data_IF_304621611832
#
_entry.id   IF_304621611832
#
_cell.length_a   1.000
_cell.length_b   1.000
_cell.length_c   1.000
_cell.angle_alpha   90.00
_cell.angle_beta   90.00
_cell.angle_gamma   90.00
#
_symmetry.space_group_name_H-M   'P 1'
#
loop_
_entity.id
_entity.type
_entity.pdbx_description
1 polymer ?
#
# COMPACT_ATOMS: atom_id res chain seq x y z
N UNK A 1 9.76 16.03 -0.27
CA UNK A 1 8.53 16.33 0.33
C UNK A 1 7.66 17.10 -0.58
N UNK A 2 6.34 16.46 -0.99
CA UNK A 2 5.31 16.90 -2.17
C UNK A 2 5.03 17.99 -1.74
N UNK A 3 4.81 18.90 -1.75
CA UNK A 3 3.81 20.35 -1.65
C UNK A 3 2.63 20.42 -3.00
N UNK A 4 1.17 20.16 -2.63
CA UNK A 4 0.48 20.27 -3.54
C UNK A 4 -0.54 21.05 -3.16
N UNK A 5 -1.39 21.94 -3.92
CA UNK A 5 -2.08 22.96 -3.99
C UNK A 5 -3.35 22.52 -4.42
N UNK A 6 -4.29 21.79 -3.55
CA UNK A 6 -5.64 21.27 -4.59
C UNK A 6 -6.87 22.38 -3.77
N UNK A 7 -7.76 21.94 -4.73
CA UNK A 7 -9.23 22.64 -4.54
C UNK A 7 -9.88 22.20 -3.25
N UNK A 8 -10.41 22.45 -2.20
CA UNK A 8 -11.42 22.35 -0.98
C UNK A 8 -12.75 22.45 -1.17
N UNK A 9 -13.28 21.47 -1.26
CA UNK A 9 -15.08 21.22 -1.65
C UNK A 9 -15.44 21.36 -0.34
N UNK A 10 -16.79 21.83 -0.01
CA UNK A 10 -17.50 21.55 0.89
C UNK A 10 -19.17 21.30 0.38
N UNK A 11 -19.66 20.13 1.64
CA UNK A 11 -20.98 19.25 1.32
C UNK A 11 -21.93 20.26 1.54
N UNK A 12 -23.19 20.83 1.00
CA UNK A 12 -24.48 22.09 1.14
C UNK A 12 -25.05 21.02 1.97
N UNK A 13 -25.43 19.81 2.10
CA UNK A 13 -26.12 18.53 2.38
C UNK A 13 -26.06 18.58 4.11
N UNK A 14 -26.79 19.03 5.45
CA UNK A 14 -26.42 18.83 6.62
C UNK A 14 -26.53 17.41 6.83
N UNK A 15 -26.98 16.33 6.12
CA UNK A 15 -26.82 15.06 6.65
C UNK A 15 -25.75 14.04 6.27
N UNK A 16 -24.76 15.19 5.49
CA UNK A 16 -23.46 14.21 4.42
C UNK A 16 -22.55 14.25 5.80
N UNK A 17 -21.78 13.30 6.28
CA UNK A 17 -21.30 12.71 7.18
C UNK A 17 -19.49 13.43 6.89
N UNK A 18 -19.55 13.34 5.42
CA UNK A 18 -18.66 14.46 5.25
C UNK A 18 -18.69 15.66 4.32
N UNK A 19 -18.52 16.27 5.24
CA UNK A 19 -18.53 17.70 5.32
C UNK A 19 -18.01 18.59 4.41
N UNK A 20 -16.47 18.30 4.27
CA UNK A 20 -15.39 18.58 3.39
C UNK A 20 -14.72 17.65 2.62
N UNK A 21 -14.23 17.97 1.29
CA UNK A 21 -13.47 17.26 0.79
C UNK A 21 -12.42 17.47 0.01
N UNK A 22 -11.27 17.20 0.09
CA UNK A 22 -10.16 17.80 -0.90
C UNK A 22 -10.71 17.52 -2.56
N UNK A 23 -10.41 18.23 -3.79
CA UNK A 23 -9.65 17.68 -5.09
C UNK A 23 -9.00 16.32 -4.81
N UNK A 24 -9.27 15.64 -5.73
CA UNK A 24 -8.85 14.14 -5.90
C UNK A 24 -7.75 14.56 -7.75
N UNK A 25 -7.42 14.21 -7.28
CA UNK A 25 -5.81 14.46 -8.61
C UNK A 25 -5.82 12.68 -9.06
N UNK A 26 -6.04 12.23 -10.29
CA UNK A 26 -6.24 11.25 -10.60
C UNK A 26 -4.64 10.90 -11.12
N UNK A 27 -4.05 9.58 -10.50
CA UNK A 27 -3.00 9.05 -10.39
C UNK A 27 -1.90 9.76 -9.30
N UNK A 28 -2.22 10.57 -8.70
CA UNK A 28 -1.45 10.98 -7.90
C UNK A 28 -2.18 11.27 -6.15
N UNK A 29 -3.51 11.74 -5.81
CA UNK A 29 -4.09 11.57 -4.72
C UNK A 29 -4.90 10.80 -4.77
N UNK A 30 -4.95 10.02 -3.19
CA UNK A 30 -6.26 9.20 -2.93
C UNK A 30 -6.73 9.57 -1.38
N UNK A 31 -7.56 9.26 -0.84
CA UNK A 31 -8.36 9.53 0.13
C UNK A 31 -8.05 9.01 1.02
N UNK A 32 -7.38 9.82 2.06
CA UNK A 32 -6.79 9.22 3.18
C UNK A 32 -5.28 8.61 3.30
N UNK A 33 -4.58 8.93 1.78
CA UNK A 33 -3.72 8.38 1.60
C UNK A 33 -2.15 8.71 1.94
N UNK A 34 -1.90 8.01 2.64
CA UNK A 34 -0.14 8.57 3.26
C UNK A 34 1.13 8.63 1.85
N UNK A 35 0.49 8.06 1.04
CA UNK A 35 1.23 7.85 -0.24
C UNK A 35 0.96 7.95 -1.70
N UNK A 36 1.60 8.50 -2.29
CA UNK A 36 0.97 8.80 -3.90
C UNK A 36 0.81 7.57 -4.51
N UNK A 37 -0.27 7.51 -5.34
CA UNK A 37 -0.41 6.25 -5.96
C UNK A 37 0.87 5.33 -6.66
N UNK A 38 1.79 6.42 -7.81
CA UNK A 38 3.36 5.44 -7.92
C UNK A 38 4.11 5.07 -6.53
N UNK A 39 3.67 5.61 -5.69
CA UNK A 39 5.07 5.51 -4.75
C UNK A 39 4.64 4.34 -3.84
N UNK A 40 3.02 4.30 -3.52
CA UNK A 40 2.15 3.33 -2.82
C UNK A 40 3.31 1.65 -3.59
N UNK A 41 2.33 2.23 -5.39
CA UNK A 41 3.56 1.11 -5.91
C UNK A 41 4.84 0.39 -6.13
N UNK A 42 5.69 1.32 -5.83
CA UNK A 42 7.08 1.15 -5.71
C UNK A 42 7.15 0.35 -4.51
N UNK A 43 6.89 0.77 -3.38
CA UNK A 43 6.98 0.41 -2.18
C UNK A 43 6.63 -1.16 -2.43
N UNK A 44 4.98 -1.38 -2.84
CA UNK A 44 4.39 -2.73 -2.92
C UNK A 44 5.54 -3.84 -3.91
N UNK A 45 6.16 -2.94 -4.83
CA UNK A 45 7.08 -4.02 -5.77
C UNK A 45 8.63 -4.04 -4.74
N UNK A 46 8.81 -3.34 -4.37
CA UNK A 46 10.36 -3.84 -3.26
C UNK A 46 9.61 -4.32 -2.04
N UNK A 47 8.32 -4.59 -1.52
CA UNK A 47 7.88 -5.36 -0.57
C UNK A 47 7.76 -6.79 -1.16
N UNK A 48 7.45 -6.99 -2.49
CA UNK A 48 6.96 -8.30 -3.31
C UNK A 48 8.52 -8.92 -2.89
N UNK A 49 9.79 -8.23 -3.86
CA UNK A 49 10.77 -8.61 -4.04
C UNK A 49 12.49 -9.15 -2.94
N UNK A 50 11.64 -8.26 -2.18
CA UNK A 50 13.01 -7.96 -0.66
C UNK A 50 12.31 -8.66 0.66
N UNK A 51 11.28 -8.64 0.42
CA UNK A 51 10.18 -8.63 2.01
C UNK A 51 10.86 -7.64 3.20
N UNK A 52 10.11 -7.17 3.89
CA UNK A 52 10.43 -6.57 5.19
C UNK A 52 11.46 -5.87 5.59
N UNK A 53 12.54 -6.17 6.13
CA UNK A 53 13.50 -5.27 6.35
C UNK A 53 14.29 -5.01 5.49
N UNK A 54 14.81 -6.42 4.51
CA UNK A 54 15.71 -6.16 3.32
C UNK A 54 14.94 -4.85 2.38
N UNK A 55 14.14 -4.83 2.32
CA UNK A 55 12.84 -3.89 1.15
C UNK A 55 12.96 -2.43 2.31
N UNK A 56 12.98 -2.26 3.86
CA UNK A 56 12.75 -0.77 4.34
C UNK A 56 14.70 -0.50 4.02
N UNK A 57 15.08 -1.47 4.15
CA UNK A 57 16.76 -0.57 3.75
C UNK A 57 16.84 -0.26 2.59
N UNK A 58 15.99 -0.76 1.67
CA UNK A 58 16.44 -0.61 0.10
C UNK A 58 15.82 1.37 0.06
N UNK A 59 14.51 0.68 0.73
CA UNK A 59 13.35 2.29 0.47
C UNK A 59 14.39 3.15 0.83
N UNK A 60 14.96 3.14 2.37
CA UNK A 60 15.79 4.39 2.89
C UNK A 60 17.05 4.15 2.18
N UNK A 61 17.73 3.88 1.39
CA UNK A 61 18.77 3.83 0.54
C UNK A 61 18.29 4.57 -0.73
N UNK A 62 17.49 4.70 -1.07
CA UNK A 62 16.88 5.24 -2.29
C UNK A 62 15.88 6.86 -1.46
N UNK A 63 16.10 6.76 -0.72
CA UNK A 63 15.68 8.30 0.15
C UNK A 63 14.53 8.16 0.84
N UNK A 64 13.47 6.92 0.79
CA UNK A 64 12.82 6.24 1.18
C UNK A 64 12.28 6.63 2.38
N UNK A 65 11.59 6.64 3.45
CA UNK A 65 11.71 6.48 4.95
C UNK A 65 10.62 5.79 5.08
N UNK A 66 10.76 4.25 5.19
CA UNK A 66 9.36 3.20 5.45
C UNK A 66 9.88 2.80 6.28
N UNK A 67 8.68 1.52 6.94
CA UNK A 67 9.24 0.74 8.16
C UNK A 67 8.59 -0.67 7.44
N UNK A 68 9.45 -1.86 7.79
CA UNK A 68 9.21 -3.29 7.65
C UNK A 68 7.77 -3.19 7.50
N UNK A 69 7.10 -3.04 8.64
CA UNK A 69 5.82 -3.21 8.65
C UNK A 69 4.70 -2.75 8.06
N UNK A 70 4.83 -1.44 7.08
CA UNK A 70 4.01 -0.48 6.27
C UNK A 70 4.49 -1.48 4.98
N UNK A 71 5.67 -1.80 4.47
CA UNK A 71 5.74 -3.06 3.53
C UNK A 71 4.90 -4.13 3.74
N UNK A 72 5.13 -5.36 4.38
CA UNK A 72 4.63 -5.99 4.83
C UNK A 72 2.35 -5.76 4.54
N UNK A 73 2.16 -5.08 5.43
CA UNK A 73 0.86 -4.43 5.02
C UNK A 73 0.57 -3.91 3.52
N UNK A 74 1.54 -3.30 2.41
CA UNK A 74 1.39 -3.22 1.68
C UNK A 74 1.30 -4.30 0.76
N UNK A 75 2.32 -5.38 0.65
CA UNK A 75 2.30 -6.49 0.26
C UNK A 75 0.85 -7.27 0.57
N UNK A 76 0.26 -7.50 1.81
CA UNK A 76 -0.80 -8.24 2.15
C UNK A 76 -2.40 -7.63 1.52
N UNK A 77 -1.96 -6.07 1.60
CA UNK A 77 -3.10 -5.49 0.86
C UNK A 77 -3.46 -5.79 -0.80
N UNK A 78 -2.70 -6.91 -1.51
CA UNK A 78 -2.97 -6.80 -2.65
C UNK A 78 -3.95 -8.16 -3.10
N UNK A 79 -4.66 -8.30 -3.99
CA UNK A 79 -5.60 -8.86 -4.27
C UNK A 79 -4.68 -10.60 -4.27
N UNK A 80 -5.34 -11.63 -3.42
CA UNK A 80 -4.71 -13.08 -3.92
C UNK A 80 -4.86 -13.55 -5.24
N UNK A 81 -4.42 -13.99 -5.72
CA UNK A 81 -4.13 -14.38 -7.57
C UNK A 81 -5.17 -15.91 -7.25
N UNK A 82 -6.18 -15.08 -8.21
CA UNK A 82 -7.15 -16.25 -8.75
C UNK A 82 -6.74 -17.72 -8.66
N UNK A 83 -7.14 -18.57 -7.62
CA UNK A 83 -6.67 -19.70 -7.81
C UNK A 83 -7.85 -20.47 -8.95
N UNK A 84 -7.37 -20.80 -9.91
CA UNK A 84 -7.73 -21.98 -10.59
C UNK A 84 -7.82 -23.21 -10.14
N UNK A 85 -8.28 -24.29 -10.93
CA UNK A 85 -8.72 -25.42 -10.18
C UNK A 85 -7.37 -26.27 -10.48
N UNK A 86 -6.85 -26.71 -8.70
CA UNK A 86 -6.10 -27.28 -8.84
C UNK A 86 -5.47 -28.76 -9.07
N UNK A 87 -5.52 -29.40 -10.32
CA UNK A 87 -4.87 -30.37 -10.71
C UNK A 87 -4.13 -31.01 -10.20
N UNK A 88 -3.29 -30.58 -9.70
CA UNK A 88 -2.22 -31.28 -8.55
C UNK A 88 -1.32 -30.45 -7.51
N UNK A 89 -1.92 -30.94 -6.06
CA UNK A 89 -1.24 -30.16 -5.31
C UNK A 89 0.20 -30.53 -4.84
N UNK A 90 1.49 -30.05 -4.82
CA UNK A 90 2.89 -30.12 -4.12
C UNK A 90 2.91 -29.71 -2.86
N UNK A 91 3.30 -30.81 -2.28
CA UNK A 91 3.28 -30.33 -0.75
C UNK A 91 4.76 -30.77 -0.59
N UNK A 92 5.20 -29.27 -0.83
CA UNK A 92 6.81 -28.63 -0.04
C UNK A 92 7.12 -28.98 1.32
N UNK A 93 8.06 -29.24 1.79
CA UNK A 93 8.19 -28.88 3.61
C UNK A 93 9.27 -27.93 3.67
N UNK A 94 8.70 -26.40 3.67
CA UNK A 94 8.81 -25.41 4.03
C UNK A 94 7.99 -24.74 5.34
N UNK A 95 8.73 -24.87 6.40
CA UNK A 95 8.00 -24.51 7.62
C UNK A 95 8.22 -23.22 7.91
N UNK A 96 7.05 -22.39 7.84
CA UNK A 96 6.84 -20.59 8.15
C UNK A 96 6.45 -20.50 9.20
N UNK A 97 7.01 -20.24 10.80
CA UNK A 97 6.59 -19.70 12.12
C UNK A 97 5.56 -18.63 11.61
N UNK A 98 4.45 -18.62 11.70
CA UNK A 98 3.18 -17.23 11.91
C UNK A 98 3.45 -16.63 12.61
N UNK A 99 4.01 -16.24 13.26
CA UNK A 99 3.86 -15.14 14.59
C UNK A 99 2.60 -13.94 14.56
N UNK A 100 1.44 -14.29 15.29
CA UNK A 100 0.41 -13.69 15.19
C UNK A 100 1.39 -11.69 15.58
N UNK A 101 0.78 -11.37 14.93
CA UNK A 101 1.06 -9.34 15.30
C UNK A 101 0.09 -9.11 16.75
#
# INVERSE_FOLDING_TARGET
MIELCVRRFHCENPACAAVTFAEQVAGLTAPHSRYTPPLRWLLTQIGLVLAGRAGARLATAVGITVGKDTLLRLVRALPEPEIGEVEVLVVSRKWCKRRRA
#
